data_IF_632153446127
#
_entry.id   IF_632153446127
#
_cell.length_a   1.000
_cell.length_b   1.000
_cell.length_c   1.000
_cell.angle_alpha   90.00
_cell.angle_beta   90.00
_cell.angle_gamma   90.00
#
_symmetry.space_group_name_H-M   'P 1'
#
loop_
_entity.id
_entity.type
_entity.pdbx_description
1 polymer ?
#
# COMPACT_ATOMS: atom_id res chain seq x y z
N UNK A 1 13.64 -1.90 17.24
CA UNK A 1 14.20 -1.14 17.12
C UNK A 1 15.60 -0.80 16.75
N UNK A 2 16.52 -1.50 17.14
CA UNK A 2 17.78 -1.94 16.86
C UNK A 2 17.90 -2.00 15.70
N UNK A 3 17.16 -2.70 14.87
CA UNK A 3 17.43 -3.83 13.45
C UNK A 3 16.96 -2.18 12.15
N UNK A 4 15.87 -2.15 12.46
CA UNK A 4 15.20 -0.98 11.58
C UNK A 4 16.02 0.07 10.88
N UNK A 5 16.76 1.12 11.59
CA UNK A 5 17.90 1.67 11.13
C UNK A 5 18.69 1.36 10.26
N UNK A 6 19.32 0.10 10.15
CA UNK A 6 20.36 -0.57 9.92
C UNK A 6 19.75 -0.58 8.31
N UNK A 7 18.58 -0.83 7.67
CA UNK A 7 18.12 -0.90 6.35
C UNK A 7 17.27 -0.21 5.82
N UNK A 8 16.56 0.73 6.86
CA UNK A 8 15.99 2.35 6.47
C UNK A 8 17.21 2.84 4.94
N UNK A 9 18.53 2.86 5.18
CA UNK A 9 19.22 4.05 4.60
C UNK A 9 19.55 3.13 3.42
N UNK A 10 19.11 1.83 2.59
CA UNK A 10 19.87 1.10 2.04
C UNK A 10 19.03 1.53 0.87
N UNK A 11 19.25 1.50 -0.55
CA UNK A 11 19.08 1.84 -1.81
C UNK A 11 17.67 1.11 -2.28
N UNK A 12 16.79 2.04 -2.75
CA UNK A 12 15.49 1.90 -3.04
C UNK A 12 14.54 1.30 -1.73
N UNK A 13 15.18 1.76 -0.51
CA UNK A 13 14.20 1.93 0.30
C UNK A 13 13.36 3.44 0.10
N UNK A 14 12.07 2.61 0.02
CA UNK A 14 11.16 4.15 -0.61
C UNK A 14 10.42 4.73 0.41
N UNK A 15 9.98 3.91 1.79
CA UNK A 15 9.30 4.54 2.78
C UNK A 15 9.23 3.44 4.17
N UNK A 16 8.95 4.07 5.12
CA UNK A 16 8.84 3.18 6.60
C UNK A 16 6.90 2.48 6.68
N UNK A 17 7.32 1.01 6.72
CA UNK A 17 5.83 0.96 6.98
C UNK A 17 5.71 -0.73 6.44
N UNK A 18 5.04 -1.47 6.81
CA UNK A 18 3.51 -1.38 7.36
C UNK A 18 3.76 -0.54 8.93
N UNK A 19 3.17 0.15 9.22
CA UNK A 19 3.40 0.48 10.58
C UNK A 19 1.98 1.05 11.14
N UNK A 20 1.72 0.86 12.36
CA UNK A 20 0.60 1.64 13.21
C UNK A 20 -0.09 0.67 14.46
N UNK A 21 -1.06 0.36 14.20
CA UNK A 21 -1.92 0.06 15.20
C UNK A 21 -2.84 -1.14 14.79
N UNK A 22 -2.89 -2.44 15.46
CA UNK A 22 -3.94 -3.32 15.27
C UNK A 22 -4.71 -3.68 16.31
N UNK A 23 -4.84 -3.27 17.69
CA UNK A 23 -5.17 -3.71 18.44
C UNK A 23 -4.71 -1.81 19.72
N UNK A 24 -4.45 -1.56 19.52
CA UNK A 24 -4.59 0.08 19.75
C UNK A 24 -3.67 -0.26 21.13
N UNK A 25 -2.84 -0.72 21.28
CA UNK A 25 -2.40 -1.14 22.62
C UNK A 25 -1.08 -0.01 23.29
N UNK A 26 -0.93 0.01 24.55
CA UNK A 26 0.59 0.85 24.54
C UNK A 26 1.98 0.60 24.18
N UNK A 27 2.50 -0.92 23.65
CA UNK A 27 2.96 -1.55 22.94
C UNK A 27 3.40 -0.88 21.43
N UNK A 28 1.49 -1.09 20.88
CA UNK A 28 1.68 -1.09 19.54
C UNK A 28 2.37 1.28 19.65
N UNK A 29 1.48 1.87 20.30
CA UNK A 29 1.90 3.01 20.35
C UNK A 29 3.62 3.15 20.77
N UNK A 30 3.93 2.90 21.23
CA UNK A 30 5.23 3.09 21.32
C UNK A 30 6.01 2.67 20.14
N UNK A 31 5.69 1.70 19.77
CA UNK A 31 6.52 1.25 18.76
C UNK A 31 6.19 2.09 17.52
N UNK A 32 5.07 2.44 17.07
CA UNK A 32 4.12 3.45 16.36
C UNK A 32 5.26 4.54 16.32
N UNK A 33 5.32 5.11 17.77
CA UNK A 33 5.79 6.92 17.66
C UNK A 33 7.55 6.50 17.69
N UNK A 34 8.01 5.52 17.55
CA UNK A 34 9.66 5.00 17.45
C UNK A 34 10.04 5.01 15.97
N UNK A 35 8.66 4.54 15.53
CA UNK A 35 9.10 4.34 14.02
C UNK A 35 8.69 5.42 12.87
N UNK A 36 7.66 6.68 13.59
CA UNK A 36 7.38 7.90 13.18
C UNK A 36 8.96 8.96 13.29
N UNK A 37 9.49 8.88 14.39
CA UNK A 37 11.03 9.98 14.71
C UNK A 37 11.89 9.02 13.89
N UNK A 38 12.05 7.74 13.53
CA UNK A 38 13.06 7.47 12.58
C UNK A 38 12.73 7.71 10.80
N UNK A 39 11.36 7.85 10.59
CA UNK A 39 10.71 8.19 9.50
C UNK A 39 11.07 9.30 8.79
N UNK A 40 10.71 10.91 9.57
CA UNK A 40 11.13 12.00 10.15
C UNK A 40 12.62 12.06 9.98
N UNK A 41 13.58 11.33 11.07
CA UNK A 41 14.85 11.37 10.52
C UNK A 41 15.36 11.02 9.40
N UNK A 42 15.17 10.40 8.79
CA UNK A 42 15.84 9.51 7.51
C UNK A 42 14.70 10.66 5.96
N UNK A 43 14.25 11.19 6.78
CA UNK A 43 13.19 11.96 5.95
C UNK A 43 12.77 11.06 4.40
N UNK A 44 12.16 9.90 4.74
CA UNK A 44 11.19 9.02 4.20
C UNK A 44 9.78 9.04 4.68
N UNK A 45 8.69 8.66 3.46
CA UNK A 45 7.43 8.74 3.14
C UNK A 45 6.82 7.41 4.32
N UNK A 46 5.58 7.42 5.09
CA UNK A 46 5.05 6.66 5.91
C UNK A 46 3.91 5.77 5.14
N UNK A 47 3.91 4.62 5.50
CA UNK A 47 2.91 3.63 5.33
C UNK A 47 1.83 3.27 6.82
N UNK A 48 0.87 3.73 6.78
CA UNK A 48 0.17 3.37 7.95
C UNK A 48 -0.87 2.52 7.53
N UNK A 49 -0.69 1.26 8.76
CA UNK A 49 -1.61 0.19 8.86
C UNK A 49 -2.76 0.96 9.77
N UNK A 50 -4.33 0.48 9.67
CA UNK A 50 -5.21 1.01 10.08
C UNK A 50 -5.94 -0.47 10.27
N UNK A 51 -5.99 0.12 12.12
CA UNK A 51 -7.16 -1.09 12.92
C UNK A 51 -8.50 -2.00 12.00
N UNK A 52 -8.52 -3.38 12.24
CA UNK A 52 -10.19 -3.30 11.53
C UNK A 52 -11.42 -3.00 12.62
N UNK A 53 -10.91 -3.50 13.90
CA UNK A 53 -11.91 -3.14 15.23
C UNK A 53 -11.77 -1.64 15.31
N UNK A 54 -12.82 -0.99 15.47
CA UNK A 54 -12.56 0.57 15.61
C UNK A 54 -11.70 1.27 14.83
N UNK A 55 -11.94 1.12 13.97
CA UNK A 55 -11.86 1.79 12.18
C UNK A 55 -11.47 3.30 12.16
N UNK A 56 -12.61 3.78 13.01
CA UNK A 56 -12.60 5.21 12.49
C UNK A 56 -11.77 5.74 13.72
N UNK A 57 -12.36 5.13 14.63
CA UNK A 57 -11.15 5.82 16.15
C UNK A 57 -9.62 5.63 15.75
N UNK A 58 -9.48 4.60 15.59
CA UNK A 58 -8.07 3.56 15.02
C UNK A 58 -7.49 4.63 14.21
N UNK A 59 -8.13 5.13 13.12
CA UNK A 59 -7.46 5.85 11.44
C UNK A 59 -7.39 6.96 12.27
N UNK A 60 -8.60 7.71 13.03
CA UNK A 60 -7.87 8.85 13.35
C UNK A 60 -6.61 9.44 14.17
N UNK A 61 -6.64 7.81 15.31
CA UNK A 61 -5.81 8.20 16.45
C UNK A 61 -4.06 7.96 15.37
N UNK A 62 -4.37 7.53 14.38
CA UNK A 62 -2.70 7.03 14.27
C UNK A 62 -2.94 8.34 13.24
N UNK A 63 -3.58 9.53 12.53
CA UNK A 63 -3.11 10.27 11.49
C UNK A 63 -2.95 11.54 13.48
N UNK A 64 -3.66 11.41 14.05
CA UNK A 64 -3.28 12.18 15.55
C UNK A 64 -2.05 12.39 15.67
N UNK A 65 -1.24 11.00 16.40
CA UNK A 65 0.05 10.64 16.49
C UNK A 65 0.49 11.05 15.50
N UNK A 66 0.44 10.60 14.09
CA UNK A 66 1.56 11.36 13.23
C UNK A 66 1.54 12.96 13.42
N UNK A 67 0.52 13.88 13.17
CA UNK A 67 0.75 14.92 13.90
C UNK A 67 1.11 15.72 14.91
N UNK A 68 1.10 14.83 16.06
CA UNK A 68 2.02 15.08 17.24
C UNK A 68 3.60 15.26 16.55
N UNK A 69 4.12 13.98 15.91
CA UNK A 69 5.72 13.76 15.34
C UNK A 69 6.05 14.99 14.43
N UNK A 70 4.98 16.03 13.79
CA UNK A 70 5.51 17.09 12.91
C UNK A 70 5.25 16.59 11.37
N UNK A 71 4.89 15.33 10.92
CA UNK A 71 4.86 14.71 9.41
C UNK A 71 4.05 15.87 8.70
N UNK A 72 4.39 15.72 7.59
CA UNK A 72 3.53 16.25 6.43
C UNK A 72 2.67 15.58 5.78
N UNK A 73 1.40 15.54 6.04
CA UNK A 73 0.47 14.50 5.61
C UNK A 73 0.89 14.27 4.46
N UNK A 74 1.51 14.92 3.68
CA UNK A 74 2.01 14.52 2.30
C UNK A 74 3.09 13.29 2.08
N UNK A 75 3.42 12.68 3.28
CA UNK A 75 4.67 11.79 3.34
C UNK A 75 3.82 10.86 3.78
N UNK A 76 2.41 10.81 4.18
CA UNK A 76 1.81 9.64 4.92
C UNK A 76 0.98 9.13 3.87
N UNK A 77 1.11 7.96 3.95
CA UNK A 77 -0.19 7.06 3.13
C UNK A 77 -0.72 6.66 4.40
N UNK A 78 -2.27 6.78 4.61
CA UNK A 78 -3.23 5.56 5.55
C UNK A 78 -4.11 4.58 4.88
N UNK A 79 -3.34 3.38 4.72
CA UNK A 79 -4.26 2.22 4.19
C UNK A 79 -5.38 2.01 5.17
N UNK A 80 -5.89 1.07 4.31
CA UNK A 80 -7.09 -0.09 4.62
C UNK A 80 -8.37 1.02 4.90
N UNK A 81 -8.50 2.19 4.03
CA UNK A 81 -9.51 2.89 4.25
C UNK A 81 -11.10 2.50 3.97
N UNK A 82 -11.97 3.04 4.39
CA UNK A 82 -13.19 2.99 4.26
C UNK A 82 -14.35 3.90 4.21
N UNK A 83 -15.05 3.72 3.60
CA UNK A 83 -16.62 4.65 3.51
C UNK A 83 -16.46 5.97 5.06
N UNK A 84 -15.88 5.02 5.81
CA UNK A 84 -16.12 5.69 7.17
C UNK A 84 -15.02 6.62 7.53
N UNK A 85 -13.73 6.34 6.65
CA UNK A 85 -12.78 6.88 7.27
C UNK A 85 -11.87 8.11 5.96
N UNK A 86 -12.37 7.66 4.69
CA UNK A 86 -11.60 8.05 3.67
C UNK A 86 -12.05 10.00 3.57
N UNK A 87 -13.36 10.52 4.12
CA UNK A 87 -13.49 11.64 4.20
C UNK A 87 -12.72 12.09 5.18
N UNK A 88 -12.21 12.04 6.27
CA UNK A 88 -11.35 12.67 7.25
C UNK A 88 -10.10 12.66 6.73
N UNK A 89 -9.48 11.01 6.28
CA UNK A 89 -8.08 11.17 5.83
C UNK A 89 -8.19 12.55 4.68
N UNK A 90 -8.59 12.55 3.84
CA UNK A 90 -8.46 13.40 2.52
C UNK A 90 -8.30 14.51 3.45
N UNK A 91 -9.29 14.91 3.84
CA UNK A 91 -9.59 16.80 4.80
C UNK A 91 -8.08 17.17 5.61
N UNK A 92 -7.80 16.05 6.21
CA UNK A 92 -6.48 16.18 6.68
C UNK A 92 -5.60 16.31 5.18
N UNK A 93 -5.63 15.55 4.36
CA UNK A 93 -4.24 16.33 3.37
C UNK A 93 -3.40 15.32 3.38
N UNK A 94 -3.41 13.51 3.76
CA UNK A 94 -3.08 12.31 3.43
C UNK A 94 -3.38 11.51 2.76
N UNK A 95 -2.88 10.75 1.81
CA UNK A 95 -2.81 9.62 1.25
C UNK A 95 -4.14 8.57 1.81
N UNK A 96 -4.88 8.50 1.27
CA UNK A 96 -6.10 7.33 1.20
C UNK A 96 -5.48 6.20 0.54
N UNK A 97 -5.36 5.40 1.42
CA UNK A 97 -4.68 3.73 0.49
C UNK A 97 -6.02 2.97 0.49
N UNK A 98 -6.49 1.97 -0.26
CA UNK A 98 -7.54 1.08 -0.57
C UNK A 98 -7.09 -0.59 -1.13
N UNK A 99 -7.38 -1.02 -0.10
CA UNK A 99 -6.75 -2.31 -0.19
C UNK A 99 -8.03 -3.58 -0.86
N UNK A 100 -7.83 -4.09 -2.05
CA UNK A 100 -9.00 -4.81 -3.11
C UNK A 100 -8.79 -6.03 -2.19
N UNK A 101 -9.60 -6.99 -1.61
CA UNK A 101 -9.80 -8.08 -1.35
C UNK A 101 -11.01 -8.61 -1.99
N UNK A 102 -11.19 -9.89 -2.39
CA UNK A 102 -12.38 -10.63 -3.19
C UNK A 102 -13.73 -10.49 -2.03
N UNK A 103 -13.35 -11.12 -1.33
CA UNK A 103 -14.25 -11.52 -0.15
C UNK A 103 -14.04 -10.97 1.09
N UNK A 104 -13.29 -10.45 2.17
CA UNK A 104 -13.10 -9.97 3.10
C UNK A 104 -13.04 -8.40 3.10
N UNK A 105 -12.64 -7.53 2.09
CA UNK A 105 -12.39 -5.87 2.29
C UNK A 105 -13.14 -5.36 0.64
N UNK A 106 -12.64 -4.68 0.33
CA UNK A 106 -13.38 -3.55 -0.79
C UNK A 106 -13.82 -4.29 -2.03
N UNK A 107 -14.92 -4.83 -2.71
CA UNK A 107 -14.75 -5.41 -3.95
C UNK A 107 -14.24 -3.95 -4.51
N UNK A 108 -14.36 -4.03 -6.27
CA UNK A 108 -14.08 -3.17 -6.88
C UNK A 108 -15.15 -1.89 -7.27
N UNK A 109 -16.30 -2.96 -7.14
CA UNK A 109 -17.33 -1.56 -6.77
C UNK A 109 -17.88 -0.93 -5.72
N UNK A 110 -16.92 -0.96 -5.21
CA UNK A 110 -17.46 0.00 -3.82
C UNK A 110 -16.02 1.06 -4.00
N UNK A 111 -14.99 0.85 -4.45
CA UNK A 111 -13.78 1.84 -4.96
C UNK A 111 -14.48 2.57 -6.30
N UNK A 112 -15.19 1.75 -7.31
CA UNK A 112 -15.49 3.11 -8.10
C UNK A 112 -16.55 4.27 -7.63
N UNK A 113 -17.41 4.01 -6.35
CA UNK A 113 -18.07 4.61 -6.19
C UNK A 113 -17.37 5.52 -5.18
N UNK A 114 -16.80 5.36 -4.55
CA UNK A 114 -15.59 5.93 -3.42
C UNK A 114 -14.69 6.94 -4.50
N UNK A 115 -14.33 6.91 -5.51
CA UNK A 115 -13.57 7.87 -6.64
C UNK A 115 -14.46 8.64 -7.73
N UNK A 116 -15.86 8.16 -7.75
CA UNK A 116 -17.18 9.00 -8.16
C UNK A 116 -17.31 9.87 -6.72
N UNK A 117 -17.02 9.64 -5.95
CA UNK A 117 -17.54 10.50 -4.81
C UNK A 117 -17.11 11.99 -4.45
N UNK A 118 -15.34 11.07 -4.08
CA UNK A 118 -13.92 12.03 -3.41
C UNK A 118 -13.25 12.38 -4.73
N UNK A 119 -13.11 12.25 -6.02
CA UNK A 119 -12.46 12.24 -6.98
C UNK A 119 -10.91 11.42 -7.17
N UNK A 120 -10.11 11.50 -7.62
CA UNK A 120 -8.55 10.91 -7.68
C UNK A 120 -7.83 11.04 -6.63
N UNK A 121 -7.80 12.03 -6.52
CA UNK A 121 -6.51 12.84 -5.69
C UNK A 121 -6.34 12.44 -4.49
N UNK A 122 -4.99 11.87 -4.06
CA UNK A 122 -4.23 11.20 -2.82
C UNK A 122 -4.97 10.06 -2.64
N UNK A 123 -5.95 9.38 -3.92
CA UNK A 123 -6.14 7.73 -3.81
C UNK A 123 -5.31 7.06 -3.92
N UNK A 124 -5.24 6.14 -3.35
CA UNK A 124 -4.41 5.26 -4.20
C UNK A 124 -4.85 3.37 -3.96
N UNK A 125 -4.90 2.69 -4.76
CA UNK A 125 -5.76 1.61 -4.93
C UNK A 125 -4.69 0.14 -4.76
N UNK A 126 -4.80 -0.81 -3.62
CA UNK A 126 -3.65 -1.52 -3.82
C UNK A 126 -4.38 -3.17 -3.86
N UNK A 127 -3.58 -4.16 -3.76
CA UNK A 127 -3.93 -5.70 -3.60
C UNK A 127 -3.26 -6.21 -2.62
N UNK A 128 -3.36 -7.05 -1.46
CA UNK A 128 -2.33 -7.49 -0.93
C UNK A 128 -2.85 -8.82 -1.29
N UNK A 129 -1.21 -9.56 -0.87
CA UNK A 129 -1.44 -10.67 -1.35
C UNK A 129 -0.86 -11.92 0.07
N UNK A 130 -0.82 -11.22 1.28
CA UNK A 130 -0.23 -11.91 2.10
C UNK A 130 -1.15 -12.32 3.14
N UNK A 131 -2.88 -12.04 3.24
CA UNK A 131 -3.34 -12.73 4.23
C UNK A 131 -4.95 -13.13 3.48
N UNK A 132 -5.31 -14.36 3.90
CA UNK A 132 -6.18 -15.02 2.96
C UNK A 132 -6.74 -15.16 1.83
N UNK A 133 -7.17 -15.38 1.00
CA UNK A 133 -7.76 -15.75 -0.36
C UNK A 133 -7.27 -13.21 -0.98
N UNK A 134 -6.59 -13.87 -1.54
CA UNK A 134 -6.04 -12.46 -2.59
C UNK A 134 -6.37 -12.93 -4.00
N UNK A 135 -6.07 -11.98 -4.51
CA UNK A 135 -6.40 -11.60 -5.67
C UNK A 135 -5.28 -10.63 -6.69
N UNK A 136 -4.07 -11.39 -7.14
CA UNK A 136 -2.69 -10.60 -7.49
C UNK A 136 -3.58 -8.96 -8.71
N UNK A 137 -4.34 -9.91 -10.17
CA UNK A 137 -5.46 -8.95 -10.65
C UNK A 137 -6.23 -8.05 -9.97
N UNK A 138 -6.47 -7.86 -8.59
CA UNK A 138 -7.40 -6.75 -8.06
C UNK A 138 -7.48 -5.37 -9.03
N UNK A 139 -6.22 -5.00 -8.71
CA UNK A 139 -6.19 -3.63 -8.94
C UNK A 139 -6.67 -2.93 -10.71
N UNK A 140 -5.92 -4.33 -11.50
CA UNK A 140 -6.47 -4.42 -13.02
C UNK A 140 -7.69 -4.48 -13.06
N UNK A 141 -8.20 -5.35 -12.75
CA UNK A 141 -9.80 -5.60 -12.58
C UNK A 141 -10.55 -4.66 -12.39
N UNK A 142 -9.98 -3.70 -11.07
CA UNK A 142 -11.18 -2.21 -10.61
C UNK A 142 -10.79 -1.29 -11.78
N UNK A 143 -9.39 -1.12 -12.27
CA UNK A 143 -9.17 -0.29 -13.54
C UNK A 143 -10.46 -0.63 -14.21
N UNK A 144 -10.45 -2.23 -14.72
CA UNK A 144 -11.43 -1.97 -16.31
C UNK A 144 -12.91 -1.70 -15.90
N UNK A 145 -13.18 -2.27 -14.40
CA UNK A 145 -14.80 -1.59 -13.84
C UNK A 145 -14.84 -0.14 -13.68
N UNK A 146 -14.15 0.26 -13.13
CA UNK A 146 -13.82 1.91 -13.63
C UNK A 146 -14.22 2.28 -14.99
N UNK A 147 -13.74 2.06 -15.67
CA UNK A 147 -13.78 2.34 -17.40
C UNK A 147 -15.12 2.54 -17.93
N UNK A 148 -15.61 0.74 -17.11
CA UNK A 148 -16.76 0.32 -17.32
C UNK A 148 -18.30 1.46 -17.20
N UNK A 149 -17.57 1.76 -15.92
CA UNK A 149 -18.24 2.66 -15.18
C UNK A 149 -18.22 4.08 -15.07
N UNK A 150 -17.83 4.78 -16.53
CA UNK A 150 -17.62 6.07 -17.07
C UNK A 150 -16.45 7.07 -16.30
N UNK A 151 -15.99 6.34 -15.51
CA UNK A 151 -14.76 7.02 -15.29
C UNK A 151 -13.44 7.90 -16.03
N UNK A 152 -13.25 9.00 -15.60
CA UNK A 152 -12.00 8.99 -16.94
C UNK A 152 -11.16 8.06 -17.07
N UNK A 153 -9.92 7.98 -18.21
CA UNK A 153 -8.43 7.41 -18.18
C UNK A 153 -7.76 8.22 -17.24
N UNK A 154 -7.53 9.35 -17.06
CA UNK A 154 -7.04 10.00 -16.21
C UNK A 154 -6.89 9.73 -14.56
N UNK A 155 -8.20 10.03 -14.10
CA UNK A 155 -8.74 9.13 -12.80
C UNK A 155 -8.49 8.05 -12.16
N UNK A 156 -8.10 6.97 -13.18
CA UNK A 156 -8.26 5.65 -13.33
C UNK A 156 -6.75 5.42 -12.85
N UNK A 157 -5.87 6.15 -13.83
CA UNK A 157 -4.32 6.63 -13.86
C UNK A 157 -3.74 7.10 -12.39
N UNK A 158 -4.22 7.91 -11.98
CA UNK A 158 -4.26 8.56 -10.50
C UNK A 158 -4.42 7.55 -9.52
N UNK A 159 -5.17 6.79 -9.24
CA UNK A 159 -5.54 6.01 -8.30
C UNK A 159 -5.16 4.84 -8.69
N UNK A 160 -4.64 4.16 -9.64
CA UNK A 160 -3.91 3.09 -9.88
C UNK A 160 -2.30 2.95 -9.31
N UNK A 161 -1.51 4.16 -10.07
CA UNK A 161 -0.20 4.28 -10.12
C UNK A 161 0.21 5.27 -9.52
N UNK A 162 -0.31 6.41 -10.37
CA UNK A 162 0.39 7.71 -10.53
C UNK A 162 0.37 8.47 -8.98
N UNK A 163 -0.35 8.42 -8.09
CA UNK A 163 -0.64 8.98 -6.54
C UNK A 163 0.48 7.67 -5.63
N UNK A 164 0.26 6.62 -5.91
CA UNK A 164 1.56 5.88 -5.18
C UNK A 164 2.87 6.58 -5.94
N UNK A 165 3.32 6.54 -6.80
CA UNK A 165 4.81 6.86 -7.38
C UNK A 165 4.98 8.40 -6.95
N UNK A 166 4.18 9.48 -6.80
CA UNK A 166 3.83 10.52 -6.07
C UNK A 166 4.45 10.43 -4.77
N UNK A 167 3.47 9.68 -4.14
CA UNK A 167 3.98 9.24 -2.37
C UNK A 167 5.28 9.20 -2.35
N UNK A 168 5.44 8.01 -2.42
CA UNK A 168 6.74 7.01 -2.73
C UNK A 168 7.68 7.93 -3.31
N UNK A 169 8.00 8.46 -4.57
CA UNK A 169 9.02 9.13 -4.82
C UNK A 169 9.48 10.46 -3.98
N UNK A 170 8.59 10.87 -3.35
CA UNK A 170 8.92 12.05 -2.13
C UNK A 170 10.31 11.47 -1.48
N UNK A 171 10.47 9.95 -1.44
CA UNK A 171 11.78 9.51 -0.73
C UNK A 171 13.24 10.05 -1.28
N UNK A 172 13.29 10.44 -2.76
CA UNK A 172 14.37 10.48 -3.76
C UNK A 172 15.06 9.43 -4.26
N UNK A 173 14.40 8.01 -3.79
CA UNK A 173 14.72 6.91 -3.79
C UNK A 173 14.32 5.95 -5.29
N UNK A 174 13.31 6.81 -5.47
CA UNK A 174 12.43 6.39 -6.88
C UNK A 174 11.67 7.44 -7.79
N UNK A 175 12.24 6.78 -8.86
CA UNK A 175 12.04 7.95 -9.81
C UNK A 175 11.02 7.14 -10.93
N UNK A 176 9.66 8.27 -11.21
CA UNK A 176 8.48 7.56 -12.14
C UNK A 176 9.34 7.09 -13.54
N UNK A 177 10.16 7.60 -14.22
CA UNK A 177 10.90 7.14 -15.55
C UNK A 177 11.68 5.54 -15.56
N UNK A 178 11.62 5.48 -14.02
CA UNK A 178 12.21 3.96 -13.68
C UNK A 178 10.97 3.03 -13.98
N UNK A 179 9.65 3.20 -13.46
CA UNK A 179 8.53 2.46 -13.82
C UNK A 179 7.90 2.70 -15.42
N UNK A 180 7.71 3.74 -15.86
CA UNK A 180 7.52 4.19 -17.36
C UNK A 180 8.31 3.58 -18.36
N UNK A 181 9.92 3.59 -18.26
CA UNK A 181 10.59 3.20 -18.90
C UNK A 181 11.40 1.76 -18.75
N UNK A 182 10.40 1.10 -17.57
CA UNK A 182 11.10 -0.20 -17.09
C UNK A 182 11.51 -1.46 -18.60
N UNK A 183 12.53 -2.03 -18.63
CA UNK A 183 13.02 -2.46 -20.09
C UNK A 183 12.15 -4.16 -19.56
N UNK A 184 11.84 -4.17 -21.42
CA UNK A 184 11.10 -5.44 -21.03
C UNK A 184 11.57 -6.35 -20.46
N UNK A 185 10.84 -7.51 -19.57
CA UNK A 185 11.62 -8.42 -18.80
C UNK A 185 11.59 -9.92 -20.14
N UNK A 186 12.89 -9.88 -19.95
CA UNK A 186 13.40 -11.12 -20.66
C UNK A 186 13.53 -12.21 -20.12
N UNK A 187 12.16 -13.12 -20.18
CA UNK A 187 11.37 -14.44 -19.36
C UNK A 187 12.02 -15.97 -19.75
N UNK A 188 13.30 -15.36 -21.14
CA UNK A 188 14.45 -16.20 -21.27
C UNK A 188 15.29 -16.60 -20.17
N UNK A 189 15.46 -15.61 -19.09
CA UNK A 189 17.06 -14.44 -18.52
C UNK A 189 16.27 -15.54 -17.29
N UNK A 190 16.91 -16.34 -16.87
CA UNK A 190 17.11 -17.13 -15.28
C UNK A 190 17.35 -15.85 -13.97
N UNK A 191 16.59 -15.37 -13.28
CA UNK A 191 16.32 -14.81 -12.26
C UNK A 191 17.57 -14.96 -11.32
N UNK A 192 18.38 -14.63 -11.45
CA UNK A 192 19.85 -15.01 -10.39
C UNK A 192 19.79 -14.72 -9.28
N UNK A 193 18.44 -14.12 -8.78
CA UNK A 193 18.14 -13.91 -7.61
C UNK A 193 17.06 -14.14 -6.75
N UNK A 194 16.45 -14.84 -7.54
CA UNK A 194 15.11 -16.07 -6.94
C UNK A 194 15.69 -16.84 -6.11
N UNK A 195 15.46 -16.88 -4.91
CA UNK A 195 14.70 -17.27 -3.51
C UNK A 195 14.69 -18.90 -4.42
N UNK A 196 13.52 -19.41 -4.43
CA UNK A 196 12.72 -20.43 -5.46
C UNK A 196 13.43 -21.27 -5.86
N UNK A 197 14.72 -20.76 -6.95
CA UNK A 197 15.29 -21.55 -7.89
C UNK A 197 16.97 -21.33 -7.53
N UNK A 198 17.09 -21.23 -6.30
CA UNK A 198 18.31 -21.42 -5.76
C UNK A 198 18.67 -22.53 -5.23
N UNK A 199 19.81 -23.37 -6.34
CA UNK A 199 19.65 -24.51 -5.90
C UNK A 199 19.01 -25.64 -6.64
N UNK A 200 18.83 -25.56 -8.21
CA UNK A 200 18.08 -26.03 -9.20
C UNK A 200 16.59 -26.31 -8.31
N UNK A 201 16.60 -26.11 -7.65
CA UNK A 201 14.58 -26.38 -7.76
C UNK A 201 13.58 -26.29 -8.96
N UNK A 202 13.25 -27.26 -9.41
CA UNK A 202 12.08 -26.69 -10.66
C UNK A 202 10.60 -25.73 -9.57
N UNK A 203 10.30 -24.98 -9.92
CA UNK A 203 9.03 -24.12 -9.30
C UNK A 203 8.03 -25.34 -9.53
N UNK A 204 7.29 -25.56 -8.15
CA UNK A 204 5.96 -26.39 -8.23
C UNK A 204 5.00 -25.42 -8.82
N UNK A 205 3.97 -25.60 -9.79
CA UNK A 205 2.87 -25.11 -10.32
C UNK A 205 1.87 -25.45 -9.65
N UNK A 206 1.38 -24.65 -8.99
CA UNK A 206 0.03 -25.05 -7.63
C UNK A 206 -0.94 -25.25 -8.77
N UNK A 207 -1.78 -26.22 -8.85
CA UNK A 207 -2.52 -26.81 -9.60
C UNK A 207 -1.97 -27.96 -9.78
N UNK A 208 -0.58 -28.91 -9.48
CA UNK A 208 -1.00 -30.10 -9.79
C UNK A 208 -1.88 -30.85 -8.85
N UNK A 209 -2.10 -31.88 -9.27
CA UNK A 209 -3.37 -33.15 -8.19
C UNK A 209 -3.09 -33.38 -7.02
N UNK A 210 -1.77 -32.64 -6.27
CA UNK A 210 -1.76 -32.72 -4.48
C UNK A 210 -2.50 -31.96 -3.74
N UNK A 211 -3.11 -31.08 -4.23
CA UNK A 211 -4.07 -30.25 -3.47
C UNK A 211 -5.27 -30.72 -3.69
N UNK A 212 -5.93 -32.12 -4.04
CA UNK A 212 -7.59 -32.20 -4.00
C UNK A 212 -7.92 -33.54 -2.87
N UNK A 213 -6.98 -33.99 -2.24
CA UNK A 213 -7.19 -34.42 -1.37
C UNK A 213 -6.76 -34.20 0.22
N UNK A 214 -7.05 -33.30 1.15
CA UNK A 214 -7.73 -34.06 2.46
C UNK A 214 -8.55 -32.87 2.54
#
# INVERSE_FOLDING_TARGET
MELLPLYVGKEGVVAIGEIGYDDQTEAEDKFYRLQLELAKEVDLPVLIHTPHRDKRKGTIRSMDVSEEHGLDPKMVIVDHNNEETVKEVLDRGYYAGFTIYPHTKRGSERMVEIVKQYGPERIIVNSAADWGISDPLAVPKTADLMRKSGIPEEHIKMVTYQNALTAFGQSGQMDEQDWLNAAPLDQTKKMSGNSVLRGGQTPRVEGSSDFVEN
#
